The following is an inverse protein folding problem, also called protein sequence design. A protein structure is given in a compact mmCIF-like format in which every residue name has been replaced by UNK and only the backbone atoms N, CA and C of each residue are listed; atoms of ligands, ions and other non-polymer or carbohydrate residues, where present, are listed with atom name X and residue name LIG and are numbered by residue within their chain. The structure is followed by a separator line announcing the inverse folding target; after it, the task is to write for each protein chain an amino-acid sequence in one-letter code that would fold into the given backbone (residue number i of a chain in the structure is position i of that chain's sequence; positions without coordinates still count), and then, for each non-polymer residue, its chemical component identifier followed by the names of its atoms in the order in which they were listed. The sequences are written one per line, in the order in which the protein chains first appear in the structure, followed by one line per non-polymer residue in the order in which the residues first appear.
data_IF_725201226733
#
_entry.id   IF_725201226733
#
_cell.length_a   1.000
_cell.length_b   1.000
_cell.length_c   1.000
_cell.angle_alpha   90.00
_cell.angle_beta   90.00
_cell.angle_gamma   90.00
#
_symmetry.space_group_name_H-M   'P 1'
#
loop_
_entity.id
_entity.type
_entity.pdbx_description
1 polymer ?
#
# COMPACT_ATOMS: atom_id res chain seq x y z
N UNK A 1 6.82 -27.77 -26.77
CA UNK A 1 5.79 -27.15 -25.96
C UNK A 1 5.80 -26.13 -25.05
N UNK A 2 5.32 -25.09 -25.48
CA UNK A 2 5.52 -23.60 -25.55
C UNK A 2 4.91 -23.62 -24.24
N UNK A 3 5.54 -23.62 -23.18
CA UNK A 3 4.99 -23.34 -21.60
C UNK A 3 4.88 -21.50 -21.60
N UNK A 4 4.12 -20.83 -22.46
CA UNK A 4 3.21 -19.60 -22.30
C UNK A 4 3.59 -19.29 -20.73
N UNK A 5 4.48 -18.59 -20.66
CA UNK A 5 5.03 -17.86 -19.68
C UNK A 5 3.73 -16.56 -18.69
N UNK A 6 3.18 -17.04 -18.18
CA UNK A 6 1.98 -16.13 -17.37
C UNK A 6 2.59 -15.01 -17.07
N UNK A 7 1.87 -13.61 -18.18
CA UNK A 7 2.05 -12.34 -18.23
C UNK A 7 2.13 -11.53 -16.70
N UNK A 8 3.37 -11.83 -15.62
CA UNK A 8 3.07 -10.82 -14.41
C UNK A 8 2.62 -9.31 -14.53
N UNK A 9 1.15 -9.29 -14.35
CA UNK A 9 0.70 -7.90 -14.28
C UNK A 9 0.79 -6.99 -12.91
N UNK A 10 0.93 -5.83 -12.95
CA UNK A 10 1.25 -4.63 -11.70
C UNK A 10 0.41 -3.39 -11.88
N UNK A 11 -0.11 -2.85 -10.81
CA UNK A 11 -0.33 -1.72 -10.91
C UNK A 11 -0.24 -0.76 -10.02
N UNK A 12 -0.47 0.96 -9.97
CA UNK A 12 -0.55 1.90 -9.18
C UNK A 12 -1.82 2.18 -9.08
N UNK A 13 -1.76 2.86 -7.52
CA UNK A 13 -3.12 3.48 -7.67
C UNK A 13 -2.85 4.93 -7.12
N UNK A 14 -3.47 5.45 -7.87
CA UNK A 14 -2.74 7.07 -7.91
C UNK A 14 -3.59 8.16 -7.16
N UNK A 15 -3.50 8.36 -6.19
CA UNK A 15 -4.74 9.93 -5.75
C UNK A 15 -4.86 11.18 -6.71
N UNK A 16 -5.78 11.41 -7.54
CA UNK A 16 -6.04 12.51 -8.08
C UNK A 16 -7.20 13.05 -7.49
N UNK A 17 -6.88 14.62 -6.82
CA UNK A 17 -7.24 15.40 -5.87
C UNK A 17 -7.88 17.04 -6.99
N UNK A 18 -9.11 17.35 -6.92
CA UNK A 18 -9.47 18.72 -7.92
C UNK A 18 -8.31 19.25 -9.03
N UNK A 19 -7.77 18.12 -9.76
CA UNK A 19 -7.17 18.06 -10.86
C UNK A 19 -5.76 17.72 -10.86
N UNK A 20 -5.04 17.37 -9.10
CA UNK A 20 -3.96 17.67 -9.02
C UNK A 20 -3.61 16.01 -8.84
N UNK A 21 -2.46 15.68 -9.30
CA UNK A 21 -2.00 14.03 -9.37
C UNK A 21 -1.02 13.61 -7.89
N UNK A 22 -1.17 13.46 -6.98
CA UNK A 22 -0.81 13.33 -6.24
C UNK A 22 0.56 12.48 -6.22
N UNK A 23 1.69 12.83 -5.32
CA UNK A 23 3.17 12.01 -4.85
C UNK A 23 3.44 11.18 -6.20
N UNK A 24 3.24 11.32 -7.83
CA UNK A 24 3.84 11.19 -8.26
C UNK A 24 4.71 10.50 -8.84
N UNK A 25 5.87 11.03 -8.34
CA UNK A 25 7.73 10.98 -8.34
C UNK A 25 7.64 8.79 -7.22
N UNK A 26 6.73 9.40 -6.61
CA UNK A 26 6.92 8.08 -5.55
C UNK A 26 6.61 7.06 -6.37
N UNK A 27 5.17 6.97 -7.03
CA UNK A 27 4.20 5.97 -7.59
C UNK A 27 5.51 5.74 -9.16
N UNK A 28 6.52 6.66 -9.85
CA UNK A 28 7.05 6.35 -11.31
C UNK A 28 8.18 5.43 -10.28
N UNK A 29 9.08 6.04 -8.86
CA UNK A 29 10.09 5.14 -8.52
C UNK A 29 9.59 3.39 -8.20
N UNK A 30 8.42 3.62 -7.73
CA UNK A 30 7.85 2.05 -7.29
C UNK A 30 7.70 1.12 -8.87
N UNK A 31 7.27 2.16 -9.80
CA UNK A 31 6.70 1.34 -11.12
C UNK A 31 8.07 1.23 -11.77
N UNK A 32 8.85 1.93 -11.84
CA UNK A 32 9.83 1.56 -12.77
C UNK A 32 10.99 0.54 -11.73
N UNK A 33 11.37 0.42 -10.17
CA UNK A 33 11.78 -1.16 -9.45
C UNK A 33 11.28 -2.22 -9.71
N UNK A 34 9.48 -2.20 -10.59
CA UNK A 34 9.13 -3.33 -10.17
C UNK A 34 8.57 -3.68 -11.78
N UNK A 35 9.74 -2.99 -12.61
CA UNK A 35 9.54 -4.24 -13.81
C UNK A 35 10.92 -4.38 -14.07
N UNK A 36 11.01 -5.21 -14.85
CA UNK A 36 12.31 -6.03 -15.46
C UNK A 36 14.02 -5.22 -16.14
N UNK A 37 13.11 -4.36 -16.78
CA UNK A 37 14.19 -3.34 -17.73
C UNK A 37 13.39 -1.47 -17.68
N UNK A 38 12.62 -1.39 -18.53
CA UNK A 38 11.99 -0.23 -18.30
C UNK A 38 10.41 0.04 -18.42
N UNK A 39 9.74 1.12 -17.87
CA UNK A 39 8.49 1.26 -18.16
C UNK A 39 8.55 2.09 -19.66
N UNK A 40 7.61 1.79 -20.45
CA UNK A 40 7.27 2.08 -21.94
C UNK A 40 6.58 3.19 -22.21
N UNK A 41 5.99 3.45 -20.88
CA UNK A 41 4.93 4.84 -20.75
C UNK A 41 5.54 6.01 -20.09
N UNK A 42 5.17 7.08 -19.91
CA UNK A 42 4.85 8.12 -19.39
C UNK A 42 4.07 8.94 -18.45
N UNK A 43 4.16 8.36 -17.19
CA UNK A 43 2.49 8.49 -16.07
C UNK A 43 1.96 9.83 -16.78
N UNK A 44 3.16 10.93 -16.78
CA UNK A 44 2.36 11.90 -17.01
C UNK A 44 1.52 12.22 -18.51
N UNK A 45 1.75 11.31 -18.99
CA UNK A 45 1.14 11.63 -20.53
C UNK A 45 -0.54 10.72 -20.76
N UNK A 46 -0.22 9.54 -20.15
CA UNK A 46 -1.40 8.76 -19.85
C UNK A 46 -2.39 9.22 -18.99
N UNK A 47 -1.90 9.88 -17.29
CA UNK A 47 -2.98 10.51 -16.88
C UNK A 47 -3.54 11.50 -17.40
N UNK A 48 -4.93 11.31 -16.99
CA UNK A 48 -5.61 12.69 -17.44
C UNK A 48 -6.48 12.89 -16.16
N UNK A 49 -6.25 13.84 -15.83
CA UNK A 49 -6.97 14.84 -14.62
C UNK A 49 -7.75 14.99 -14.59
N UNK A 50 -9.28 14.81 -13.61
CA UNK A 50 -10.49 15.47 -13.41
C UNK A 50 -10.43 16.64 -12.58
N UNK A 51 -10.88 17.72 -12.75
CA UNK A 51 -11.32 18.78 -12.64
C UNK A 51 -11.75 19.24 -11.13
N UNK A 52 -12.59 17.98 -10.39
CA UNK A 52 -13.47 18.21 -9.51
C UNK A 52 -13.19 16.65 -8.17
N UNK A 53 -13.63 16.99 -7.33
CA UNK A 53 -13.68 15.89 -6.62
C UNK A 53 -11.85 14.79 -6.25
N UNK A 54 -12.42 13.30 -5.55
CA UNK A 54 -11.37 12.89 -5.29
C UNK A 54 -11.44 11.77 -6.54
N UNK A 55 -10.36 11.40 -6.65
CA UNK A 55 -10.66 10.05 -7.42
C UNK A 55 -9.50 8.91 -7.39
N UNK A 56 -9.66 7.88 -7.71
CA UNK A 56 -8.49 6.67 -7.89
C UNK A 56 -8.08 6.61 -9.29
N UNK A 57 -6.95 6.94 -9.76
CA UNK A 57 -6.17 6.56 -10.80
C UNK A 57 -5.65 4.78 -10.73
N UNK A 58 -6.26 4.12 -11.79
CA UNK A 58 -5.57 2.78 -11.45
C UNK A 58 -5.11 2.63 -12.96
N UNK A 59 -3.50 2.21 -12.72
CA UNK A 59 -3.05 2.30 -14.05
C UNK A 59 -2.40 0.80 -14.08
N UNK A 60 -2.51 0.08 -15.10
CA UNK A 60 -2.34 -1.47 -14.83
C UNK A 60 -0.76 -1.57 -15.85
N UNK A 61 -0.05 -2.57 -15.69
CA UNK A 61 1.17 -2.82 -16.65
C UNK A 61 1.46 -4.11 -16.56
N UNK A 62 2.22 -4.47 -17.34
CA UNK A 62 3.28 -5.70 -17.43
C UNK A 62 4.30 -5.70 -16.34
N UNK A 63 5.19 -6.80 -16.03
CA UNK A 63 5.97 -7.13 -15.91
C UNK A 63 7.37 -6.14 -16.95
N UNK A 64 7.21 -6.33 -18.37
CA UNK A 64 7.95 -6.29 -19.40
C UNK A 64 7.57 -4.11 -19.39
N UNK A 65 7.09 -3.40 -18.84
CA UNK A 65 6.95 -1.98 -18.41
C UNK A 65 6.14 -1.53 -19.37
N UNK A 66 4.77 -2.61 -20.43
CA UNK A 66 4.30 -2.31 -20.89
C UNK A 66 2.63 -1.57 -20.38
N UNK A 67 2.33 -0.53 -20.93
CA UNK A 67 0.85 -0.08 -20.35
C UNK A 67 -0.42 -1.25 -21.14
N UNK A 68 -0.87 -1.20 -19.98
CA UNK A 68 -2.12 -2.45 -20.38
C UNK A 68 -3.45 -1.39 -20.20
N UNK A 69 -3.63 -0.49 -19.01
CA UNK A 69 -4.60 -0.05 -18.99
C UNK A 69 -4.79 1.10 -17.89
N UNK A 70 -5.82 2.52 -18.06
CA UNK A 70 -5.91 3.17 -17.40
C UNK A 70 -7.50 4.05 -16.63
N UNK A 71 -7.54 3.46 -15.59
CA UNK A 71 -9.03 3.69 -15.05
C UNK A 71 -9.35 4.71 -14.13
N UNK A 72 -10.16 5.07 -13.70
CA UNK A 72 -10.79 6.07 -13.18
C UNK A 72 -11.87 5.94 -12.12
N UNK A 73 -11.81 5.97 -11.18
CA UNK A 73 -13.14 5.57 -10.13
C UNK A 73 -13.00 7.13 -9.01
N UNK A 74 -14.06 7.03 -8.93
CA UNK A 74 -14.26 8.38 -7.84
C UNK A 74 -14.04 7.86 -6.67
N UNK A 75 -13.07 8.42 -5.89
CA UNK A 75 -12.63 7.44 -4.39
C UNK A 75 -13.71 8.39 -3.11
N UNK A 76 -14.34 7.60 -2.10
CA UNK A 76 -14.66 7.96 -0.65
C UNK A 76 -13.62 7.06 0.50
N UNK A 77 -13.30 7.55 1.41
CA UNK A 77 -12.50 7.11 2.42
C UNK A 77 -13.18 5.97 3.09
N UNK A 78 -13.02 4.77 3.08
CA UNK A 78 -14.07 3.82 4.68
C UNK A 78 -13.38 4.37 5.87
N UNK A 79 -14.16 4.17 6.90
CA UNK A 79 -13.45 4.20 8.16
C UNK A 79 -13.06 2.66 8.40
N UNK A 80 -12.30 2.60 9.45
CA UNK A 80 -11.40 1.22 9.34
C UNK A 80 -11.44 1.28 11.28
N UNK A 81 -12.07 0.01 11.65
CA UNK A 81 -12.11 -0.03 13.29
C UNK A 81 -11.67 -1.19 14.02
N UNK A 82 -12.14 -2.83 13.22
CA UNK A 82 -12.13 -3.57 13.57
C UNK A 82 -10.62 -4.73 12.52
N UNK A 83 -9.61 -5.36 12.95
CA UNK A 83 -8.57 -5.79 12.29
C UNK A 83 -8.54 -6.90 12.98
N UNK A 84 -8.65 -8.27 12.23
CA UNK A 84 -8.04 -9.63 12.06
C UNK A 84 -6.55 -9.74 12.08
N UNK A 85 -5.66 -10.55 12.98
CA UNK A 85 -4.55 -10.65 13.30
C UNK A 85 -4.13 -11.87 12.61
N UNK A 86 -3.54 -12.07 11.60
CA UNK A 86 -3.29 -12.87 10.41
C UNK A 86 -1.97 -13.25 10.25
N UNK A 87 -1.01 -14.96 10.62
CA UNK A 87 0.01 -14.84 9.97
C UNK A 87 -0.35 -15.34 8.73
N UNK A 88 0.83 -14.64 7.93
CA UNK A 88 0.80 -15.17 6.61
C UNK A 88 2.21 -15.93 5.97
N UNK A 89 2.20 -16.72 4.76
CA UNK A 89 3.47 -17.39 4.65
C UNK A 89 4.27 -16.74 3.14
N UNK A 90 3.10 -16.37 2.44
CA UNK A 90 3.33 -15.80 0.95
C UNK A 90 3.67 -14.27 1.01
N UNK A 91 4.43 -14.39 -0.33
CA UNK A 91 5.02 -12.47 -0.65
C UNK A 91 4.61 -11.73 -1.18
N UNK A 92 4.15 -10.01 -1.34
CA UNK A 92 3.75 -9.58 -1.85
C UNK A 92 4.90 -8.23 -1.98
N UNK A 93 5.72 -8.35 -2.53
CA UNK A 93 6.94 -7.40 -2.51
C UNK A 93 6.88 -6.48 -3.80
N UNK A 94 6.09 -6.59 -4.47
CA UNK A 94 5.92 -5.50 -5.35
C UNK A 94 4.17 -5.47 -5.63
N UNK A 95 3.57 -4.51 -6.59
CA UNK A 95 2.23 -4.47 -6.31
C UNK A 95 1.31 -4.90 -7.53
N UNK A 96 1.51 -6.53 -7.31
CA UNK A 96 0.86 -7.19 -8.19
C UNK A 96 -0.87 -6.45 -8.55
N UNK A 97 -1.03 -7.27 -9.51
CA UNK A 97 -2.77 -7.01 -9.70
C UNK A 97 -3.46 -8.04 -9.35
N UNK A 98 -2.80 -9.34 -9.87
CA UNK A 98 -3.05 -10.69 -8.60
C UNK A 98 -3.23 -10.42 -7.03
N UNK A 99 -4.07 -10.70 -6.19
CA UNK A 99 -4.39 -10.35 -4.86
C UNK A 99 -5.09 -11.56 -4.32
N UNK A 100 -5.05 -12.54 -4.73
CA UNK A 100 -5.72 -13.51 -4.22
C UNK A 100 -5.45 -14.19 -2.99
N UNK A 101 -3.76 -14.61 -2.72
CA UNK A 101 -3.51 -14.54 -1.69
C UNK A 101 -3.96 -13.65 -0.36
N UNK A 102 -4.24 -12.33 -0.84
CA UNK A 102 -4.28 -11.48 0.00
C UNK A 102 -5.95 -11.29 0.38
N UNK A 103 -6.66 -11.73 -0.50
CA UNK A 103 -7.82 -11.49 -0.74
C UNK A 103 -8.44 -12.56 -0.17
N UNK A 104 -7.46 -14.13 0.15
CA UNK A 104 -7.95 -15.15 0.91
C UNK A 104 -7.35 -15.09 2.01
N UNK A 105 -6.32 -14.46 2.73
CA UNK A 105 -5.91 -14.65 4.05
C UNK A 105 -7.88 -13.60 4.57
N UNK A 106 -7.66 -12.38 3.71
CA UNK A 106 -8.71 -11.46 4.48
C UNK A 106 -10.62 -12.19 4.68
N UNK A 107 -10.52 -13.21 3.92
CA UNK A 107 -11.61 -13.95 4.10
C UNK A 107 -12.89 -13.47 4.76
N UNK A 108 -13.49 -12.56 4.81
CA UNK A 108 -14.76 -12.17 5.04
C UNK A 108 -14.30 -11.18 6.09
N UNK A 109 -13.18 -10.81 6.63
CA UNK A 109 -13.26 -9.82 7.83
C UNK A 109 -12.72 -8.30 7.24
N UNK A 110 -13.26 -7.23 7.65
CA UNK A 110 -13.18 -6.23 7.47
C UNK A 110 -12.12 -5.58 6.98
N UNK A 111 -10.82 -5.92 8.03
CA UNK A 111 -9.57 -5.50 7.51
C UNK A 111 -8.46 -6.57 8.18
N UNK A 112 -7.47 -6.95 7.58
CA UNK A 112 -6.60 -7.53 8.61
C UNK A 112 -4.99 -7.00 9.00
N UNK A 113 -4.34 -7.31 9.58
CA UNK A 113 -3.09 -7.15 9.62
C UNK A 113 -2.27 -8.34 9.98
N UNK A 114 -1.62 -8.30 8.73
CA UNK A 114 -0.74 -9.55 8.37
C UNK A 114 0.92 -9.64 9.43
N UNK A 115 0.87 -10.79 9.64
CA UNK A 115 2.55 -11.36 10.24
C UNK A 115 2.96 -12.14 9.23
N UNK A 116 4.50 -11.99 9.19
CA UNK A 116 5.00 -12.47 8.70
C UNK A 116 6.85 -12.91 9.44
N UNK A 117 6.76 -13.88 9.47
CA UNK A 117 8.19 -14.75 10.54
C UNK A 117 7.86 -14.07 11.54
N UNK A 118 6.89 -13.84 12.00
CA UNK A 118 6.58 -13.41 14.11
C UNK A 118 6.30 -12.03 13.78
N UNK A 119 6.77 -10.66 12.44
CA UNK A 119 6.89 -9.62 12.93
C UNK A 119 5.45 -9.17 11.97
N UNK A 120 4.70 -7.72 12.57
CA UNK A 120 4.11 -7.08 11.60
C UNK A 120 4.54 -6.68 10.87
N UNK A 121 3.60 -6.87 9.28
CA UNK A 121 4.35 -6.15 8.37
C UNK A 121 3.16 -5.52 8.15
N UNK A 122 1.91 -5.60 7.16
CA UNK A 122 0.98 -4.54 6.43
C UNK A 122 -0.77 -5.08 6.88
N UNK A 123 -1.75 -3.67 6.40
CA UNK A 123 -3.13 -4.18 5.83
C UNK A 123 -2.99 -4.80 5.02
N UNK A 124 -4.42 -5.55 4.20
CA UNK A 124 -4.54 -5.47 3.23
C UNK A 124 -4.48 -4.78 2.09
N UNK A 125 -4.80 -3.37 3.06
CA UNK A 125 -4.50 -2.23 1.53
C UNK A 125 -3.99 -0.96 1.86
N UNK A 126 -3.02 -0.97 2.91
CA UNK A 126 -2.22 -0.27 3.74
C UNK A 126 -1.21 -0.43 4.16
N UNK A 127 -0.48 0.19 4.29
CA UNK A 127 1.36 0.13 5.66
C UNK A 127 0.57 0.53 6.54
N UNK A 128 1.13 0.27 7.76
CA UNK A 128 0.75 0.14 9.53
C UNK A 128 1.70 0.69 9.85
N UNK A 129 1.71 1.98 10.61
CA UNK A 129 2.49 2.48 12.27
C UNK A 129 1.91 2.32 13.37
N UNK A 130 2.94 2.21 14.02
CA UNK A 130 2.27 2.38 15.91
C UNK A 130 2.99 3.64 16.33
N UNK A 131 2.35 4.16 17.36
CA UNK A 131 2.88 5.43 17.97
C UNK A 131 3.43 4.32 19.16
N UNK A 132 4.76 4.91 19.46
CA UNK A 132 5.75 4.88 20.81
C UNK A 132 5.84 6.09 21.38
N UNK A 133 4.77 6.19 22.56
CA UNK A 133 4.62 6.99 23.67
C UNK A 133 5.70 7.32 23.86
N UNK A 134 7.10 6.68 24.52
CA UNK A 134 8.10 6.94 25.32
C UNK A 134 9.06 7.77 24.23
N UNK A 135 9.10 7.67 23.35
CA UNK A 135 9.79 8.29 21.81
C UNK A 135 9.23 9.34 21.33
N UNK A 136 7.81 9.51 21.46
CA UNK A 136 7.04 10.14 20.49
C UNK A 136 7.01 10.37 18.80
N UNK A 137 7.41 9.27 18.78
CA UNK A 137 7.80 8.82 17.54
C UNK A 137 6.67 7.79 16.80
N UNK A 138 6.17 8.06 15.48
CA UNK A 138 5.43 6.94 14.78
C UNK A 138 6.78 5.83 14.11
N UNK A 139 6.36 4.90 14.40
CA UNK A 139 7.30 3.35 13.76
C UNK A 139 6.36 2.89 13.21
N UNK A 140 6.87 2.44 11.96
CA UNK A 140 6.34 1.86 11.09
C UNK A 140 7.44 0.13 10.83
N UNK A 141 6.59 -1.07 10.09
CA UNK A 141 7.27 -2.21 10.07
C UNK A 141 8.52 -1.84 9.07
N UNK A 142 9.73 -2.43 9.90
CA UNK A 142 10.74 -2.52 8.63
C UNK A 142 10.98 -3.14 7.73
N UNK A 143 10.20 -4.37 7.49
CA UNK A 143 10.14 -5.20 6.40
C UNK A 143 8.91 -5.26 6.32
N UNK A 144 8.21 -4.03 5.70
CA UNK A 144 6.59 -4.38 5.07
C UNK A 144 6.23 -5.00 4.12
N UNK A 145 5.37 -6.06 3.69
CA UNK A 145 4.98 -6.52 2.60
C UNK A 145 5.26 -5.55 1.81
N UNK A 146 4.57 -4.82 1.11
CA UNK A 146 4.54 -3.26 0.41
C UNK A 146 5.47 -2.65 0.13
N UNK A 147 6.03 -2.21 0.01
CA UNK A 147 6.93 -0.54 -0.04
C UNK A 147 5.96 0.18 -0.61
N UNK A 148 4.62 0.85 0.30
CA UNK A 148 3.94 1.67 0.12
C UNK A 148 4.49 3.29 -0.52
N UNK A 149 3.72 3.98 -1.02
CA UNK A 149 4.01 5.55 -1.70
C UNK A 149 4.35 6.21 -0.57
N UNK A 150 3.47 6.08 0.19
CA UNK A 150 2.75 7.08 1.34
C UNK A 150 4.12 6.99 2.16
N UNK A 151 4.00 5.87 2.65
CA UNK A 151 4.96 5.26 3.75
C UNK A 151 6.65 5.65 3.34
N UNK A 152 6.87 5.49 2.07
CA UNK A 152 8.15 5.93 1.52
C UNK A 152 8.54 7.42 1.67
N UNK A 153 7.39 8.13 1.47
CA UNK A 153 7.61 9.62 1.44
C UNK A 153 7.75 9.82 2.90
N UNK A 154 7.06 9.73 3.62
CA UNK A 154 6.86 9.88 5.36
C UNK A 154 8.35 9.40 5.91
N UNK A 155 8.64 8.34 5.39
CA UNK A 155 10.22 8.06 5.96
C UNK A 155 11.11 8.95 5.57
N UNK A 156 10.75 9.32 4.02
CA UNK A 156 12.11 10.24 3.93
C UNK A 156 12.43 11.48 4.11
N UNK A 157 10.96 12.10 4.73
CA UNK A 157 10.79 13.66 5.58
C UNK A 157 11.22 13.22 6.95
N UNK A 158 11.34 11.71 7.35
CA UNK A 158 11.70 11.58 9.13
C UNK A 158 10.35 11.75 9.94
N UNK A 159 9.14 11.58 9.23
CA UNK A 159 7.94 11.65 9.81
C UNK A 159 7.79 10.01 10.55
N UNK A 160 8.52 9.02 10.13
CA UNK A 160 8.49 7.66 10.20
C UNK A 160 9.85 7.00 10.97
N UNK A 161 9.72 6.02 11.76
CA UNK A 161 10.78 5.37 12.13
C UNK A 161 10.90 4.36 11.61
N UNK A 162 11.97 3.12 10.88
CA UNK A 162 11.65 2.05 10.56
C UNK A 162 11.64 0.87 12.03
N UNK A 163 10.98 0.02 12.55
CA UNK A 163 11.46 -1.00 13.53
C UNK A 163 10.59 -2.25 12.70
N UNK A 164 11.30 -3.30 13.89
CA UNK A 164 10.42 -4.74 13.91
C UNK A 164 9.75 -4.65 14.70
N UNK A 165 8.57 -4.73 14.25
CA UNK A 165 7.54 -4.45 15.64
C UNK A 165 6.51 -5.64 15.52
N UNK A 166 6.76 -6.36 16.89
CA UNK A 166 6.07 -7.53 17.01
C UNK A 166 4.64 -7.70 17.49
N UNK A 167 4.34 -8.58 17.70
CA UNK A 167 2.79 -8.77 18.55
C UNK A 167 2.46 -8.15 19.04
N UNK A 168 3.21 -8.29 20.37
CA UNK A 168 3.02 -7.64 21.65
C UNK A 168 2.83 -6.33 21.66
N UNK A 169 3.91 -5.30 20.73
CA UNK A 169 4.04 -4.13 20.49
C UNK A 169 2.70 -3.35 19.93
N UNK A 170 2.30 -4.13 19.26
CA UNK A 170 1.03 -3.68 17.93
C UNK A 170 -0.14 -3.79 19.20
N UNK A 171 -0.18 -5.46 19.71
CA UNK A 171 -1.27 -5.27 20.88
C UNK A 171 -1.65 -4.20 22.18
N UNK A 172 -0.29 -4.02 22.48
CA UNK A 172 -0.40 -2.92 23.55
C UNK A 172 -0.18 -1.43 23.12
N UNK A 173 0.02 -1.09 21.71
CA UNK A 173 -0.39 0.24 20.93
C UNK A 173 -1.44 0.88 21.51
N UNK A 174 -1.43 2.06 22.11
CA UNK A 174 -2.85 2.74 22.01
C UNK A 174 -3.10 3.73 20.71
N UNK A 175 -2.56 4.09 19.96
CA UNK A 175 -2.76 4.43 18.65
C UNK A 175 -1.89 3.59 17.35
N UNK A 176 -2.70 3.37 16.61
CA UNK A 176 -1.93 2.99 15.40
C UNK A 176 -2.52 3.74 13.56
N UNK A 177 -1.67 3.81 12.95
CA UNK A 177 -1.91 4.74 11.90
C UNK A 177 -2.44 3.69 10.83
N UNK A 178 -2.69 4.39 9.81
CA UNK A 178 -2.85 3.50 8.28
C UNK A 178 -2.36 4.68 7.54
N UNK A 179 -1.42 4.03 6.27
CA UNK A 179 -1.50 4.89 4.88
C UNK A 179 -1.06 4.20 3.76
N UNK A 180 -1.48 4.41 3.18
CA UNK A 180 -1.78 4.51 1.06
C UNK A 180 -1.59 5.64 0.56
N UNK A 181 -1.51 5.66 -0.72
CA UNK A 181 -1.83 6.82 -1.29
C UNK A 181 -3.02 7.42 -1.58
N UNK A 182 -4.16 6.55 -0.90
CA UNK A 182 -5.41 7.41 -1.21
C UNK A 182 -5.62 8.39 0.00
N UNK A 183 -5.61 7.55 1.40
CA UNK A 183 -5.74 8.24 2.16
C UNK A 183 -4.98 8.58 3.09
N UNK A 184 -3.37 8.67 2.31
CA UNK A 184 -3.03 9.56 3.34
C UNK A 184 -2.23 8.68 4.51
N UNK A 185 -1.93 9.63 5.63
CA UNK A 185 -1.93 9.14 6.87
C UNK A 185 -3.04 9.29 7.78
N UNK A 186 -3.27 8.27 8.34
CA UNK A 186 -4.47 8.29 9.05
C UNK A 186 -4.61 7.97 10.06
N UNK A 187 -4.51 8.56 11.65
CA UNK A 187 -4.24 7.99 12.95
C UNK A 187 -5.44 7.01 13.57
N UNK A 188 -5.61 6.33 14.26
CA UNK A 188 -6.86 5.43 14.71
C UNK A 188 -6.24 5.50 15.96
N UNK A 189 -7.19 5.92 16.91
CA UNK A 189 -7.29 5.88 18.84
C UNK A 189 -8.39 5.28 19.06
N UNK A 190 -9.31 4.59 18.31
CA UNK A 190 -10.32 3.59 18.24
C UNK A 190 -10.30 2.36 17.45
N UNK A 191 -9.85 1.27 17.55
CA UNK A 191 -9.32 0.36 17.11
C UNK A 191 -9.43 -1.14 17.83
N UNK A 192 -9.83 -2.03 17.32
CA UNK A 192 -10.22 -3.52 17.59
C UNK A 192 -9.13 -4.54 17.18
N UNK A 193 -8.47 -4.94 18.02
CA UNK A 193 -7.60 -6.16 16.75
C UNK A 193 -8.42 -7.48 17.58
N UNK A 194 -8.25 -8.55 16.50
CA UNK A 194 -9.16 -9.72 16.99
C UNK A 194 -8.25 -11.22 16.98
#
# INVERSE_FOLDING_TARGET
MNSSKKSIFLFETIKIQNGNVLNLDFHIKRAQNSVLNELKFAFAKILKPKSDGIYRAKVIYDQNGELVSVEYFPYKMRDFYEFKLIDISFSYDKKYLDRSDIDEAKNGFDEIIMMKNSLITDTSIANLAIFDESLGLWLTPKTPLLKGTSRQRLLQNGFLKPKDISKNELLNAKKIALMNAMIGFVELDKFKII
#
